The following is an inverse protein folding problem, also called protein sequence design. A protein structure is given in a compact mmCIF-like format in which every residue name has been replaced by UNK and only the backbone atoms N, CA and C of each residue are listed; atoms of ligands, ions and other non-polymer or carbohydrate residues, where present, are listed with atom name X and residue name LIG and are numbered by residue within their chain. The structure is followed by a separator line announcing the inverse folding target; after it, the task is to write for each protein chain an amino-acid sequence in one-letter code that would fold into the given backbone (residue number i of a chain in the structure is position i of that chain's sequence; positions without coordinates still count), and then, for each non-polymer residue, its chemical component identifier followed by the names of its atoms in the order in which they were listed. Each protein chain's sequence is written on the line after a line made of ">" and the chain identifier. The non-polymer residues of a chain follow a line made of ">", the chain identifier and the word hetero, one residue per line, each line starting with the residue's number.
data_IF_722416026444
#
_entry.id   IF_722416026444
#
_cell.length_a   1.000
_cell.length_b   1.000
_cell.length_c   1.000
_cell.angle_alpha   90.00
_cell.angle_beta   90.00
_cell.angle_gamma   90.00
#
_symmetry.space_group_name_H-M   'P 1'
#
loop_
_entity.id
_entity.type
_entity.pdbx_description
1 polymer ?
#
# COMPACT_ATOMS: atom_id res chain seq x y z
N UNK A 1 20.94 -42.85 -2.88
CA UNK A 1 19.58 -42.23 -2.87
C UNK A 1 20.53 -41.15 -3.60
N UNK A 2 19.82 -40.66 -4.58
CA UNK A 2 20.41 -39.38 -5.93
C UNK A 2 19.60 -38.05 -4.77
N UNK A 3 20.86 -36.95 -4.05
CA UNK A 3 20.26 -36.26 -4.24
C UNK A 3 19.76 -34.96 -4.53
N UNK A 4 18.59 -34.54 -4.83
CA UNK A 4 17.89 -33.89 -5.80
C UNK A 4 18.08 -32.26 -5.44
N UNK A 5 19.46 -31.92 -5.58
CA UNK A 5 19.70 -30.29 -4.83
C UNK A 5 18.83 -29.39 -5.75
N UNK A 6 18.24 -28.75 -5.13
CA UNK A 6 17.42 -27.64 -5.71
C UNK A 6 17.81 -26.34 -5.13
N UNK A 7 18.30 -25.75 -6.41
CA UNK A 7 18.62 -24.64 -5.79
C UNK A 7 17.73 -23.45 -7.12
N UNK A 8 17.45 -22.41 -6.60
CA UNK A 8 16.12 -21.71 -6.70
C UNK A 8 17.06 -20.42 -6.31
N UNK A 9 17.11 -19.25 -7.83
CA UNK A 9 17.50 -18.26 -7.36
C UNK A 9 16.48 -17.56 -7.66
N UNK A 10 16.31 -16.59 -6.26
CA UNK A 10 15.01 -15.74 -6.26
C UNK A 10 15.36 -14.11 -6.43
N UNK A 11 16.33 -14.08 -7.29
CA UNK A 11 16.40 -13.03 -7.83
C UNK A 11 16.18 -12.98 -9.15
N UNK A 12 16.19 -13.92 -9.93
CA UNK A 12 16.02 -14.07 -11.12
C UNK A 12 13.96 -14.22 -11.31
N UNK A 13 13.75 -14.86 -10.25
CA UNK A 13 12.35 -14.68 -10.29
C UNK A 13 11.87 -13.91 -9.46
N UNK A 14 12.30 -12.78 -9.09
CA UNK A 14 11.28 -11.88 -8.38
C UNK A 14 11.88 -10.41 -10.06
N UNK A 15 12.65 -10.71 -10.47
CA UNK A 15 13.09 -9.67 -11.76
C UNK A 15 11.73 -10.04 -12.54
N UNK A 16 10.73 -11.58 -12.79
CA UNK A 16 10.39 -11.92 -13.93
C UNK A 16 9.00 -11.59 -13.40
N UNK A 17 8.98 -11.43 -12.13
CA UNK A 17 7.46 -11.21 -11.59
C UNK A 17 7.62 -9.56 -11.16
N UNK A 18 8.51 -9.31 -11.09
CA UNK A 18 7.99 -7.54 -12.03
C UNK A 18 8.03 -7.20 -13.38
N UNK A 19 8.13 -7.82 -13.81
CA UNK A 19 8.30 -7.95 -15.34
C UNK A 19 6.86 -8.12 -15.43
N UNK A 20 5.83 -9.34 -15.04
CA UNK A 20 5.11 -9.84 -15.51
C UNK A 20 4.14 -8.53 -14.86
N UNK A 21 4.28 -7.79 -13.41
CA UNK A 21 3.16 -6.76 -12.62
C UNK A 21 3.50 -6.04 -14.01
N UNK A 22 4.29 -5.04 -14.60
CA UNK A 22 4.33 -3.93 -15.54
C UNK A 22 4.07 -4.55 -16.76
N UNK A 23 3.89 -5.71 -17.33
CA UNK A 23 3.13 -6.02 -18.37
C UNK A 23 2.12 -5.94 -18.24
N UNK A 24 1.04 -6.24 -17.04
CA UNK A 24 -0.32 -6.26 -16.60
C UNK A 24 -0.59 -4.65 -16.57
N UNK A 25 0.57 -3.92 -16.06
CA UNK A 25 -0.16 -2.66 -16.29
C UNK A 25 -0.62 -2.03 -17.38
N UNK A 26 -1.82 -1.14 -17.81
CA UNK A 26 -2.34 -0.60 -19.23
C UNK A 26 -1.08 1.02 -19.46
N UNK A 27 -1.13 1.22 -20.45
CA UNK A 27 -0.14 2.23 -21.03
C UNK A 27 -0.49 3.71 -20.83
N UNK A 28 -1.70 3.47 -19.81
CA UNK A 28 -2.26 5.15 -19.31
C UNK A 28 -1.79 4.85 -17.54
N UNK A 29 -1.77 4.33 -17.26
CA UNK A 29 -1.22 3.76 -15.91
C UNK A 29 -0.14 4.41 -15.49
N UNK A 30 -0.89 5.83 -14.57
CA UNK A 30 -0.19 7.04 -13.91
C UNK A 30 -0.04 6.40 -12.08
N UNK A 31 0.92 5.87 -11.97
CA UNK A 31 0.96 5.30 -10.29
C UNK A 31 0.76 6.92 -9.58
N UNK A 32 0.93 7.54 -10.00
CA UNK A 32 1.23 8.90 -8.78
C UNK A 32 -0.11 9.49 -8.72
N UNK A 33 -0.91 9.44 -9.68
CA UNK A 33 -2.17 9.84 -9.67
C UNK A 33 -3.15 8.88 -8.73
N UNK A 34 -2.82 7.43 -8.91
CA UNK A 34 -3.82 6.39 -8.56
C UNK A 34 -2.85 6.55 -6.77
N UNK A 35 -2.07 6.60 -6.34
CA UNK A 35 -1.96 6.92 -5.03
C UNK A 35 -2.31 7.86 -4.59
N UNK A 36 -2.62 9.17 -4.97
CA UNK A 36 -3.51 10.23 -4.99
C UNK A 36 -4.75 10.16 -4.76
N UNK A 37 -5.14 9.37 -6.01
CA UNK A 37 -6.87 8.93 -5.59
C UNK A 37 -7.02 7.82 -4.16
N UNK A 38 -6.12 7.43 -3.66
CA UNK A 38 -6.16 6.43 -2.81
C UNK A 38 -6.05 7.36 -1.66
N UNK A 39 -5.55 8.14 -1.12
CA UNK A 39 -5.22 9.16 -0.26
C UNK A 39 -6.71 9.84 -0.10
N UNK A 40 -6.74 10.27 -1.12
CA UNK A 40 -8.36 10.81 -1.22
C UNK A 40 -9.56 10.00 -0.32
N UNK A 41 -9.31 8.29 -0.99
CA UNK A 41 -10.60 7.47 -1.15
C UNK A 41 -10.65 7.43 0.74
N UNK A 42 -9.00 7.16 1.41
CA UNK A 42 -8.70 7.17 2.97
C UNK A 42 -9.24 8.16 3.36
N UNK A 43 -9.50 9.49 3.07
CA UNK A 43 -9.69 11.02 3.78
C UNK A 43 -11.52 10.69 3.61
N UNK A 44 -11.89 10.54 2.48
CA UNK A 44 -13.61 9.97 2.71
C UNK A 44 -14.24 9.22 3.42
N UNK A 45 -13.12 8.24 3.56
CA UNK A 45 -13.31 7.16 4.63
C UNK A 45 -13.91 7.31 6.08
N UNK A 46 -12.90 8.39 6.38
CA UNK A 46 -13.24 8.93 7.82
C UNK A 46 -13.81 10.52 7.80
N UNK A 47 -14.30 11.17 6.86
CA UNK A 47 -14.51 12.25 6.72
C UNK A 47 -15.95 12.61 6.93
N UNK A 48 -16.84 11.71 8.31
CA UNK A 48 -17.90 11.93 8.44
C UNK A 48 -18.16 11.00 9.89
N UNK A 49 -16.91 11.37 10.37
CA UNK A 49 -16.91 10.30 11.85
C UNK A 49 -17.84 11.28 12.84
N UNK A 50 -18.59 10.01 13.53
CA UNK A 50 -19.39 10.83 14.55
C UNK A 50 -18.40 11.30 15.95
N UNK A 51 -18.81 12.06 17.20
CA UNK A 51 -17.78 12.36 18.71
C UNK A 51 -17.32 10.54 18.78
N UNK A 52 -18.19 9.34 18.86
CA UNK A 52 -17.76 8.33 19.53
C UNK A 52 -16.70 7.77 18.55
N UNK A 53 -16.92 7.80 17.13
CA UNK A 53 -15.99 6.98 16.27
C UNK A 53 -14.69 8.33 15.75
N UNK A 54 -15.04 9.14 16.17
CA UNK A 54 -13.70 10.10 15.92
C UNK A 54 -12.36 9.99 17.40
N UNK A 55 -13.72 9.74 18.17
CA UNK A 55 -12.56 9.06 19.98
C UNK A 55 -11.62 7.82 19.32
N UNK A 56 -12.62 6.62 19.07
CA UNK A 56 -11.83 5.52 18.74
C UNK A 56 -10.72 5.90 17.37
N UNK A 57 -10.77 6.67 16.50
CA UNK A 57 -10.35 7.05 15.14
C UNK A 57 -8.63 7.33 16.17
N UNK A 58 -8.49 8.92 16.52
CA UNK A 58 -7.79 9.36 17.11
C UNK A 58 -7.22 8.17 18.39
N UNK A 59 -7.27 7.20 19.09
CA UNK A 59 -7.23 5.93 19.79
C UNK A 59 -5.98 4.92 19.11
N UNK A 60 -6.66 4.89 17.89
CA UNK A 60 -6.55 3.80 16.83
C UNK A 60 -5.13 4.51 16.28
N UNK A 61 -5.18 6.15 16.32
CA UNK A 61 -3.67 6.50 15.49
C UNK A 61 -2.71 6.76 16.44
N UNK A 62 -3.11 7.11 17.88
CA UNK A 62 -1.89 6.80 18.58
C UNK A 62 -1.44 5.70 19.29
N UNK A 63 -2.26 4.92 19.41
CA UNK A 63 -1.32 3.37 19.05
C UNK A 63 -0.87 2.62 18.19
N UNK A 64 -0.83 3.36 16.89
CA UNK A 64 -0.11 3.12 15.73
C UNK A 64 -0.68 1.88 15.31
N UNK A 65 -1.94 1.40 15.64
CA UNK A 65 -2.67 0.57 14.67
C UNK A 65 -2.93 1.60 13.58
N UNK A 66 -3.66 2.87 13.67
CA UNK A 66 -3.64 2.91 12.06
C UNK A 66 -2.93 4.61 11.52
N UNK A 67 -2.25 4.97 11.09
CA UNK A 67 -1.52 5.99 10.08
C UNK A 67 -1.76 7.05 10.42
N UNK A 68 -1.06 8.02 11.22
CA UNK A 68 -1.57 9.88 11.26
C UNK A 68 -1.56 10.05 9.79
N UNK A 69 -2.64 10.76 9.16
CA UNK A 69 -2.52 11.61 8.12
C UNK A 69 -1.77 12.36 7.89
N UNK A 70 -1.55 13.11 9.32
CA UNK A 70 -0.38 14.67 8.97
C UNK A 70 0.52 14.03 8.64
N UNK A 71 0.99 13.26 8.77
CA UNK A 71 2.49 12.59 8.77
C UNK A 71 2.45 12.42 7.10
N UNK A 72 1.50 12.02 6.28
CA UNK A 72 1.31 11.47 4.94
C UNK A 72 0.85 12.51 4.18
N UNK A 73 0.37 13.85 4.52
CA UNK A 73 0.72 14.78 3.97
C UNK A 73 1.91 15.95 3.61
N UNK A 74 2.66 15.70 4.46
CA UNK A 74 3.99 16.20 4.97
C UNK A 74 5.22 15.01 4.03
N UNK A 75 4.50 14.24 3.37
CA UNK A 75 5.64 13.27 2.44
C UNK A 75 5.20 13.70 0.78
N UNK A 76 4.58 14.64 0.45
CA UNK A 76 4.15 15.08 -0.70
C UNK A 76 4.87 16.39 -1.10
#
# INVERSE_FOLDING_TARGET
>A
MTDHNFAYDLTLDEARRRSAVLAALEDDWDPVAVLAEEDLAYDMLYSNLDDEQQRIYEELVRSGILPDRTTRDTAH
#
